data_IF_650564939107
#
_entry.id   IF_650564939107
#
_cell.length_a   1.000
_cell.length_b   1.000
_cell.length_c   1.000
_cell.angle_alpha   90.00
_cell.angle_beta   90.00
_cell.angle_gamma   90.00
#
_symmetry.space_group_name_H-M   'P 1'
#
loop_
_entity.id
_entity.type
_entity.pdbx_description
1 polymer ?
#
# COMPACT_ATOMS: atom_id res chain seq x y z
N UNK A 1 -4.05 1.77 8.40
CA UNK A 1 -4.26 2.56 7.16
C UNK A 1 -4.36 1.22 6.15
N UNK A 2 -5.15 1.56 4.90
CA UNK A 2 -4.84 0.29 3.60
C UNK A 2 -4.41 1.48 2.46
N UNK A 3 -3.38 1.17 2.28
CA UNK A 3 -2.83 2.96 1.12
C UNK A 3 -2.63 1.59 -0.46
N UNK A 4 -3.62 2.35 -1.40
CA UNK A 4 -3.93 1.42 -2.65
C UNK A 4 -3.28 2.14 -3.61
N UNK A 5 -2.39 1.33 -4.11
CA UNK A 5 -1.58 1.74 -5.90
C UNK A 5 -0.95 3.16 -5.12
N UNK A 6 0.49 3.11 -4.34
CA UNK A 6 0.64 4.98 -3.45
C UNK A 6 1.66 5.18 -4.85
N UNK A 7 1.33 6.27 -5.24
CA UNK A 7 2.14 6.71 -6.40
C UNK A 7 3.56 7.52 -6.08
N UNK A 8 4.77 6.86 -6.45
CA UNK A 8 6.01 7.73 -6.85
C UNK A 8 5.97 8.94 -7.65
N UNK A 9 5.92 10.42 -6.41
CA UNK A 9 6.26 11.32 -6.77
C UNK A 9 7.66 11.85 -6.45
N UNK A 10 8.28 11.21 -6.25
CA UNK A 10 10.01 11.61 -7.21
C UNK A 10 10.81 11.03 -8.68
N UNK A 11 9.89 10.03 -8.84
CA UNK A 11 10.29 8.91 -9.88
C UNK A 11 10.04 10.40 -11.14
N UNK A 12 11.27 9.67 -12.22
CA UNK A 12 11.53 10.47 -13.40
C UNK A 12 10.14 10.52 -14.14
N UNK A 13 9.76 11.69 -14.61
CA UNK A 13 8.49 11.91 -15.33
C UNK A 13 7.10 11.86 -14.71
N UNK A 14 7.51 12.59 -12.96
CA UNK A 14 6.51 12.62 -12.11
C UNK A 14 6.09 13.89 -12.63
N UNK A 15 4.50 13.87 -13.07
CA UNK A 15 3.65 15.11 -13.06
C UNK A 15 4.25 16.67 -12.32
N UNK A 16 4.41 17.52 -13.07
CA UNK A 16 4.97 18.95 -12.25
C UNK A 16 3.83 19.18 -10.78
N UNK A 17 2.55 19.42 -11.52
CA UNK A 17 1.69 19.25 -10.30
C UNK A 17 1.71 18.30 -9.02
N UNK A 18 2.18 17.07 -8.77
CA UNK A 18 2.68 16.13 -8.11
C UNK A 18 3.90 16.28 -7.29
N UNK A 19 4.64 17.08 -7.80
CA UNK A 19 6.01 17.31 -7.28
C UNK A 19 5.99 17.86 -6.06
N UNK A 20 5.35 19.07 -5.20
CA UNK A 20 5.47 19.58 -4.05
C UNK A 20 4.94 18.73 -3.13
N UNK A 21 4.28 17.46 -3.53
CA UNK A 21 4.20 16.32 -2.55
C UNK A 21 5.50 15.66 -1.87
N UNK A 22 6.54 15.79 -2.47
CA UNK A 22 7.64 15.07 -2.34
C UNK A 22 8.39 16.45 -0.96
N UNK A 23 9.44 15.91 -0.38
CA UNK A 23 9.93 14.23 -0.15
C UNK A 23 8.91 13.40 0.60
N UNK A 24 8.89 12.07 -0.33
CA UNK A 24 8.26 11.13 0.41
C UNK A 24 8.62 10.79 1.88
N UNK A 25 7.53 10.98 2.66
CA UNK A 25 8.43 10.31 4.19
C UNK A 25 8.70 8.76 4.59
N UNK A 26 9.90 9.34 5.04
CA UNK A 26 10.93 7.61 5.19
C UNK A 26 10.61 7.06 6.20
N UNK A 27 10.09 8.02 7.28
CA UNK A 27 9.46 6.92 8.43
C UNK A 27 8.63 6.15 8.61
N UNK A 28 8.45 5.32 9.52
CA UNK A 28 7.46 4.29 9.61
C UNK A 28 6.65 5.08 10.01
N UNK A 29 5.34 4.54 9.36
CA UNK A 29 3.85 5.01 10.17
C UNK A 29 3.50 4.73 11.85
N UNK A 30 2.83 5.40 12.18
CA UNK A 30 2.90 5.39 14.29
C UNK A 30 1.25 4.35 13.67
N UNK A 31 0.80 3.83 13.12
CA UNK A 31 -0.15 2.59 13.26
C UNK A 31 0.17 1.96 11.91
N UNK A 32 -0.50 0.52 12.33
CA UNK A 32 -0.41 -0.68 11.11
C UNK A 32 -1.20 -0.48 9.85
N UNK A 33 -0.68 -0.70 8.67
CA UNK A 33 -0.46 -0.35 7.66
C UNK A 33 -0.66 -1.74 6.56
N UNK A 34 -1.13 -1.25 5.58
CA UNK A 34 -1.09 -2.66 4.34
C UNK A 34 -0.86 -1.23 3.10
N UNK A 35 -0.08 -1.99 2.59
CA UNK A 35 0.21 -1.48 0.84
C UNK A 35 -0.36 -2.64 0.15
N UNK A 36 -1.02 -1.95 -1.19
CA UNK A 36 -1.73 -2.77 -2.56
C UNK A 36 -1.50 -2.20 -3.62
N UNK A 37 -0.21 -2.65 -3.87
CA UNK A 37 0.23 -1.90 -5.34
C UNK A 37 0.05 -3.53 -6.13
N UNK A 38 0.67 -2.75 -7.21
CA UNK A 38 0.54 -3.64 -8.79
C UNK A 38 1.78 -4.10 -9.38
N UNK A 39 2.16 -5.02 -10.11
CA UNK A 39 3.07 -5.42 -10.92
C UNK A 39 3.35 -4.48 -12.28
N UNK A 40 2.65 -3.79 -12.60
CA UNK A 40 2.48 -3.15 -13.47
C UNK A 40 1.83 -1.81 -13.44
N UNK A 41 1.83 -1.07 -12.07
CA UNK A 41 1.59 0.49 -11.96
C UNK A 41 2.47 1.70 -12.65
N UNK A 42 1.91 2.27 -14.07
CA UNK A 42 2.52 3.39 -14.45
C UNK A 42 3.41 4.53 -12.81
N UNK A 43 2.61 4.71 -11.68
CA UNK A 43 2.71 5.74 -11.10
C UNK A 43 3.78 5.61 -9.79
N UNK A 44 3.96 3.57 -9.94
CA UNK A 44 5.13 3.68 -9.13
C UNK A 44 5.27 2.03 -9.42
N UNK A 45 6.74 2.10 -9.46
CA UNK A 45 7.01 0.44 -9.76
C UNK A 45 6.73 -0.70 -8.99
N UNK A 46 6.72 -1.86 -8.77
CA UNK A 46 6.63 -2.70 -8.00
C UNK A 46 7.80 -2.35 -7.11
N UNK A 47 8.98 -2.48 -7.36
CA UNK A 47 10.08 -2.37 -6.40
C UNK A 47 9.96 -1.37 -5.31
N UNK A 48 9.59 -0.12 -6.17
CA UNK A 48 8.96 0.63 -5.65
C UNK A 48 8.25 0.88 -4.32
N UNK A 49 6.80 0.44 -5.02
CA UNK A 49 5.83 -0.08 -4.10
C UNK A 49 6.13 -1.03 -3.19
N UNK A 50 7.32 -1.89 -3.16
CA UNK A 50 8.19 -2.46 -2.02
C UNK A 50 8.44 -1.61 -1.07
N UNK A 51 9.61 -0.84 -1.52
CA UNK A 51 10.19 -0.10 -1.05
C UNK A 51 9.57 0.89 0.17
N UNK A 52 8.84 1.71 -0.71
CA UNK A 52 7.53 2.21 0.06
C UNK A 52 6.97 1.70 1.50
N UNK A 53 6.25 0.82 0.68
CA UNK A 53 6.21 -0.12 2.03
C UNK A 53 7.24 -0.81 3.44
N UNK A 54 8.27 -1.09 2.64
CA UNK A 54 9.53 -0.98 4.09
C UNK A 54 9.93 -0.10 4.78
N UNK A 55 9.66 1.54 3.76
CA UNK A 55 10.21 2.61 4.89
C UNK A 55 9.29 3.01 5.77
N UNK A 56 7.76 2.60 5.37
CA UNK A 56 6.30 2.77 6.13
C UNK A 56 6.21 1.44 6.99
N UNK A 57 7.08 0.74 7.47
CA UNK A 57 6.77 -0.55 8.54
C UNK A 57 5.47 -0.90 7.55
N UNK A 58 4.98 -1.20 6.62
CA UNK A 58 3.25 -1.33 6.28
C UNK A 58 4.06 -3.46 5.23
N UNK A 59 3.06 -3.93 5.79
CA UNK A 59 2.66 -5.10 5.17
C UNK A 59 2.27 -5.13 3.54
N UNK A 60 2.96 -5.80 2.71
CA UNK A 60 3.02 -5.32 1.28
C UNK A 60 2.16 -6.29 0.59
N UNK A 61 0.99 -6.05 -0.47
CA UNK A 61 0.84 -6.95 -1.42
C UNK A 61 0.82 -6.69 -3.03
N UNK A 62 1.51 -7.21 -3.87
CA UNK A 62 1.48 -6.71 -5.09
C UNK A 62 0.68 -7.87 -6.17
N UNK A 63 -0.63 -7.01 -6.95
CA UNK A 63 -1.00 -7.73 -7.32
C UNK A 63 -0.53 -7.30 -8.96
N UNK A 64 -0.38 -9.08 -9.68
CA UNK A 64 0.19 -9.17 -10.74
C UNK A 64 -1.09 -8.27 -12.07
N UNK A 65 -0.24 -7.44 -12.83
CA UNK A 65 -1.04 -7.14 -13.77
C UNK A 65 -2.39 -6.07 -13.57
N UNK A 66 -2.41 -5.37 -11.75
CA UNK A 66 -3.66 -4.49 -11.85
C UNK A 66 -3.61 -2.85 -12.07
N UNK A 67 -2.13 -2.54 -12.75
CA UNK A 67 -2.53 -1.30 -13.07
C UNK A 67 -2.21 -0.08 -11.70
N UNK A 68 -2.84 0.66 -11.95
CA UNK A 68 -2.58 1.91 -11.05
C UNK A 68 -4.24 1.95 -9.80
N UNK A 69 -4.93 0.30 -10.03
CA UNK A 69 -5.73 -0.09 -8.86
C UNK A 69 -7.07 1.20 -9.03
N UNK A 70 -7.31 1.68 -10.39
CA UNK A 70 -8.14 2.97 -10.29
C UNK A 70 -9.45 2.24 -11.46
N UNK A 71 -10.49 3.57 -12.02
CA UNK A 71 -11.39 2.62 -12.73
C UNK A 71 -10.74 2.88 -14.23
N UNK A 72 -9.61 3.19 -14.51
CA UNK A 72 -9.03 3.47 -15.92
C UNK A 72 -8.31 1.90 -16.40
N UNK A 73 -7.94 1.25 -14.72
CA UNK A 73 -7.59 0.15 -14.76
C UNK A 73 -8.86 -1.49 -14.21
N UNK A 74 -10.04 -0.75 -14.16
CA UNK A 74 -11.27 -1.78 -14.18
C UNK A 74 -11.17 -1.93 -12.58
N UNK A 75 -10.89 -1.04 -11.75
CA UNK A 75 -11.31 -1.18 -10.58
C UNK A 75 -12.50 -0.28 -10.43
N UNK A 76 -13.38 -0.75 -10.34
CA UNK A 76 -14.66 0.21 -9.62
C UNK A 76 -15.36 -0.05 -8.55
N UNK A 77 -16.15 -1.12 -8.18
CA UNK A 77 -16.63 -1.04 -7.02
C UNK A 77 -15.67 -1.88 -5.74
N UNK A 78 -14.36 -2.37 -6.90
CA UNK A 78 -13.43 -3.52 -6.57
C UNK A 78 -13.89 -4.01 -4.83
N UNK A 79 -14.48 -4.86 -5.11
CA UNK A 79 -14.72 -6.04 -4.08
C UNK A 79 -13.64 -6.71 -3.32
N UNK A 80 -12.48 -7.37 -4.13
CA UNK A 80 -11.15 -7.59 -3.72
C UNK A 80 -10.46 -6.30 -2.61
N UNK A 81 -10.86 -5.03 -2.80
CA UNK A 81 -10.29 -4.29 -1.85
C UNK A 81 -10.92 -4.81 -0.21
N UNK A 82 -12.23 -5.03 -0.29
CA UNK A 82 -12.26 -5.16 1.33
C UNK A 82 -12.14 -6.49 1.54
N UNK A 83 -11.16 -7.13 1.11
CA UNK A 83 -10.95 -8.61 1.58
C UNK A 83 -9.49 -8.41 2.15
N UNK A 84 -8.74 -6.86 1.71
CA UNK A 84 -7.24 -6.93 1.98
C UNK A 84 -7.79 -5.53 3.31
N UNK A 85 -9.10 -4.75 3.44
CA UNK A 85 -9.43 -4.34 4.80
C UNK A 85 -9.45 -5.05 5.23
N UNK A 86 -10.61 -6.37 5.57
CA UNK A 86 -10.84 -7.30 6.32
C UNK A 86 -9.37 -8.05 6.63
N UNK A 87 -8.50 -8.47 5.96
CA UNK A 87 -7.29 -8.59 6.55
C UNK A 87 -6.40 -7.85 7.72
N UNK A 88 -6.63 -6.59 7.07
CA UNK A 88 -5.96 -5.36 7.91
C UNK A 88 -6.61 -5.46 9.27
N UNK A 89 -7.97 -5.63 9.23
CA UNK A 89 -8.52 -5.66 10.44
C UNK A 89 -8.51 -6.53 11.30
N UNK A 90 -8.36 -8.02 10.83
CA UNK A 90 -8.05 -8.90 11.38
C UNK A 90 -6.58 -9.04 12.53
N UNK A 91 -5.75 -8.05 11.36
CA UNK A 91 -3.87 -8.18 12.17
C UNK A 91 -3.81 -7.27 12.96
N UNK A 92 -4.85 -6.20 12.81
CA UNK A 92 -5.30 -5.18 14.02
C UNK A 92 -5.85 -5.81 15.43
N UNK A 93 -6.78 -6.32 15.54
CA UNK A 93 -7.30 -7.56 16.28
C UNK A 93 -6.30 -8.68 17.32
N UNK A 94 -5.71 -8.93 15.96
CA UNK A 94 -4.52 -10.04 16.76
C UNK A 94 -3.59 -9.25 17.30
N UNK A 95 -3.08 -8.08 17.36
CA UNK A 95 -2.12 -7.45 17.73
C UNK A 95 -2.69 -6.51 18.78
N UNK A 96 -3.67 -6.19 18.75
CA UNK A 96 -4.43 -5.74 20.64
C UNK A 96 -4.70 -6.79 20.99
N UNK A 97 -4.85 -8.02 20.85
CA UNK A 97 -4.70 -9.03 22.27
C UNK A 97 -3.82 -9.81 22.88
N UNK A 98 -3.11 -9.75 23.52
CA UNK A 98 -2.07 -10.03 24.07
C UNK A 98 -2.07 -11.22 24.55
N UNK A 99 -2.67 -11.91 24.65
CA UNK A 99 -3.39 -13.68 25.07
C UNK A 99 -2.73 -14.51 24.05
N UNK A 100 -2.88 -13.97 22.21
CA UNK A 100 -2.79 -14.61 21.55
C UNK A 100 -1.26 -15.11 21.01
N UNK A 101 -0.38 -13.90 21.55
CA UNK A 101 0.95 -13.83 21.10
C UNK A 101 1.76 -14.88 21.22
N UNK A 102 1.56 -15.59 22.89
CA UNK A 102 1.90 -15.97 24.04
C UNK A 102 1.71 -17.79 23.85
N UNK A 103 0.84 -18.03 22.90
CA UNK A 103 0.23 -19.47 22.32
C UNK A 103 1.09 -20.22 21.27
N UNK A 104 2.06 -19.53 20.60
CA UNK A 104 2.85 -20.39 19.21
C UNK A 104 3.97 -20.44 19.84
#
# INVERSE_FOLDING_TARGET
>A
ALLVAPADVERAGCPEALRPFAPIPTAALPFATQVVGSSNDYAASEARARELAGLWGADVAILPGAGHINVASGHHRWSEGLVWLDQLEQRLDQQRSPWQRMAS
#
